data_IF_772663970983
#
_entry.id   IF_772663970983
#
_cell.length_a   1.000
_cell.length_b   1.000
_cell.length_c   1.000
_cell.angle_alpha   90.00
_cell.angle_beta   90.00
_cell.angle_gamma   90.00
#
_symmetry.space_group_name_H-M   'P 1'
#
loop_
_entity.id
_entity.type
_entity.pdbx_description
1 polymer ?
#
# COMPACT_ATOMS: atom_id res chain seq x y z
N UNK A 1 5.39 8.86 -23.46
CA UNK A 1 5.07 9.98 -22.79
C UNK A 1 5.00 9.86 -21.50
N UNK A 2 5.74 10.73 -20.54
CA UNK A 2 5.82 10.39 -19.48
C UNK A 2 4.32 11.09 -18.72
N UNK A 3 3.48 10.55 -18.38
CA UNK A 3 2.10 10.50 -17.92
C UNK A 3 2.84 11.17 -16.53
N UNK A 4 3.67 10.57 -15.51
CA UNK A 4 4.02 11.03 -14.36
C UNK A 4 4.39 12.50 -14.01
N UNK A 5 5.34 12.90 -14.68
CA UNK A 5 5.76 14.26 -15.57
C UNK A 5 4.58 14.90 -15.56
N UNK A 6 3.40 14.94 -16.11
CA UNK A 6 2.86 15.65 -16.59
C UNK A 6 1.64 16.01 -15.45
N UNK A 7 1.41 14.89 -15.01
CA UNK A 7 0.59 14.89 -13.47
C UNK A 7 1.42 16.05 -12.25
N UNK A 8 2.32 15.66 -12.36
CA UNK A 8 3.09 16.39 -10.98
C UNK A 8 3.32 18.41 -11.62
N UNK A 9 3.25 18.71 -13.04
CA UNK A 9 3.09 19.72 -13.42
C UNK A 9 2.54 21.29 -12.50
N UNK A 10 1.09 20.76 -12.17
CA UNK A 10 0.47 21.65 -11.29
C UNK A 10 1.08 21.93 -9.61
N UNK A 11 2.12 20.85 -9.41
CA UNK A 11 2.31 20.93 -8.04
C UNK A 11 3.61 21.06 -8.09
N UNK A 12 4.67 21.17 -8.46
CA UNK A 12 6.06 20.54 -8.68
C UNK A 12 6.66 21.39 -7.76
N UNK A 13 6.63 22.61 -6.98
CA UNK A 13 7.00 23.50 -5.97
C UNK A 13 6.43 22.69 -4.73
N UNK A 14 5.11 22.70 -4.87
CA UNK A 14 4.57 22.19 -3.60
C UNK A 14 5.20 20.82 -3.03
N UNK A 15 5.19 19.90 -4.11
CA UNK A 15 6.21 18.65 -4.21
C UNK A 15 7.70 18.36 -3.09
N UNK A 16 8.38 19.21 -3.92
CA UNK A 16 9.83 19.72 -3.61
C UNK A 16 9.77 20.11 -2.00
N UNK A 17 8.61 21.13 -1.66
CA UNK A 17 8.57 21.64 0.05
C UNK A 17 7.75 20.32 0.40
N UNK A 18 7.01 19.21 0.13
CA UNK A 18 6.84 18.08 0.98
C UNK A 18 8.19 17.52 1.29
N UNK A 19 9.21 17.14 0.32
CA UNK A 19 9.94 16.37 -0.59
C UNK A 19 10.96 16.99 1.01
N UNK A 20 11.37 18.14 1.46
CA UNK A 20 12.03 18.51 1.97
C UNK A 20 11.72 18.60 3.78
N UNK A 21 10.35 18.91 3.56
CA UNK A 21 9.64 18.50 5.15
C UNK A 21 9.48 16.80 5.51
N UNK A 22 9.05 16.34 4.94
CA UNK A 22 9.46 14.74 4.80
C UNK A 22 10.43 13.88 5.17
N UNK A 23 11.84 14.69 4.66
CA UNK A 23 13.00 14.57 4.71
C UNK A 23 13.72 15.03 6.09
N UNK A 24 13.17 16.25 6.13
CA UNK A 24 13.29 16.89 8.15
C UNK A 24 12.59 15.42 9.03
N UNK A 25 11.39 15.09 8.69
CA UNK A 25 10.78 14.42 9.85
C UNK A 25 11.41 12.87 9.91
N UNK A 26 12.30 12.00 9.10
CA UNK A 26 12.91 10.98 9.22
C UNK A 26 14.26 11.72 9.30
N UNK A 27 14.66 12.69 10.59
CA UNK A 27 16.14 12.83 10.64
C UNK A 27 16.17 12.79 11.92
N UNK A 28 17.61 11.98 12.72
CA UNK A 28 17.97 12.07 13.98
C UNK A 28 19.26 12.14 14.04
N UNK A 29 19.91 12.87 15.23
CA UNK A 29 21.56 13.26 14.96
C UNK A 29 22.52 12.34 14.78
N UNK A 30 21.85 11.47 15.97
CA UNK A 30 22.69 9.99 16.44
C UNK A 30 22.52 8.55 16.26
N UNK A 31 23.09 8.28 16.33
CA UNK A 31 22.88 6.65 16.85
C UNK A 31 22.19 5.74 15.89
N UNK A 32 21.90 4.52 16.30
CA UNK A 32 21.22 3.52 15.91
C UNK A 32 19.74 3.84 15.21
N UNK A 33 19.25 5.12 15.78
CA UNK A 33 18.12 5.52 15.10
C UNK A 33 17.91 6.42 13.82
N UNK A 34 19.35 7.41 14.14
CA UNK A 34 19.61 8.04 12.98
C UNK A 34 20.08 7.36 11.75
N UNK A 35 20.51 6.35 11.90
CA UNK A 35 21.14 5.44 10.85
C UNK A 35 20.13 4.53 9.97
N UNK A 36 19.12 4.03 11.06
CA UNK A 36 18.24 3.00 10.19
C UNK A 36 16.77 4.00 9.27
N UNK A 37 17.08 5.66 10.39
CA UNK A 37 15.73 6.63 9.36
C UNK A 37 16.74 7.19 8.05
N UNK A 38 18.19 7.30 8.19
CA UNK A 38 19.20 7.27 6.98
C UNK A 38 18.39 6.28 5.70
N UNK A 39 18.50 5.06 6.12
CA UNK A 39 18.61 3.30 5.66
C UNK A 39 17.01 3.68 4.77
N UNK A 40 16.12 4.43 5.57
CA UNK A 40 15.11 4.19 5.42
C UNK A 40 14.41 5.42 3.62
N UNK A 41 15.24 6.44 4.27
CA UNK A 41 15.10 7.91 3.47
C UNK A 41 15.58 7.58 2.06
N UNK A 42 16.74 6.84 1.97
CA UNK A 42 17.38 6.44 0.57
C UNK A 42 16.50 5.43 -0.04
N UNK A 43 15.53 5.00 0.25
CA UNK A 43 14.65 4.24 -0.80
C UNK A 43 13.77 4.68 -1.29
N UNK A 44 13.85 5.54 -2.87
CA UNK A 44 13.38 5.93 -3.41
C UNK A 44 11.51 5.51 -3.81
N UNK A 45 10.82 6.41 -4.29
CA UNK A 45 9.63 5.70 -4.32
C UNK A 45 8.77 6.81 -5.23
N UNK A 46 7.76 6.54 -6.08
CA UNK A 46 6.50 7.58 -6.75
C UNK A 46 6.08 8.24 -6.56
N UNK A 47 6.03 7.85 -4.83
CA UNK A 47 5.40 9.43 -3.86
C UNK A 47 4.03 9.47 -4.70
N UNK A 48 2.97 7.83 -5.04
CA UNK A 48 1.96 8.69 -5.29
C UNK A 48 1.10 8.99 -4.59
N UNK A 49 1.03 8.62 -3.25
CA UNK A 49 0.22 9.31 -1.81
C UNK A 49 0.43 11.08 -2.18
N UNK A 50 1.15 11.12 -1.15
CA UNK A 50 1.38 12.25 -1.61
C UNK A 50 1.13 13.37 -2.61
N UNK A 51 1.46 13.09 -3.81
CA UNK A 51 0.79 13.66 -5.07
C UNK A 51 -0.69 14.07 -4.92
N UNK A 52 -1.35 12.55 -5.06
CA UNK A 52 -2.52 12.68 -4.73
C UNK A 52 -3.02 13.59 -3.84
N UNK A 53 -2.75 13.89 -2.60
CA UNK A 53 -2.99 14.75 -1.53
C UNK A 53 -2.77 15.51 -2.23
N UNK A 54 -1.62 16.35 -2.61
CA UNK A 54 -1.20 17.62 -3.14
C UNK A 54 -2.24 17.95 -4.19
N UNK A 55 -2.42 17.26 -5.12
CA UNK A 55 -3.42 17.55 -6.43
C UNK A 55 -4.38 17.32 -5.80
N UNK A 56 -5.76 17.04 -4.79
CA UNK A 56 -6.36 16.80 -4.49
C UNK A 56 -6.59 18.09 -4.02
N UNK A 57 -6.02 18.70 -3.21
CA UNK A 57 -6.04 20.07 -1.94
C UNK A 57 -6.17 21.47 -3.51
N UNK A 58 -5.27 21.20 -4.43
CA UNK A 58 -5.20 21.61 -5.50
C UNK A 58 -6.46 21.99 -6.58
N UNK A 59 -6.90 20.76 -6.47
CA UNK A 59 -8.15 21.07 -7.18
C UNK A 59 -9.49 21.93 -6.46
N UNK A 60 -9.29 21.96 -5.27
CA UNK A 60 -10.84 22.32 -4.56
C UNK A 60 -10.00 24.02 -3.81
N UNK A 61 -8.68 24.18 -3.90
CA UNK A 61 -8.20 25.55 -2.98
C UNK A 61 -6.60 25.40 -3.47
N UNK A 62 -5.97 25.93 -2.43
CA UNK A 62 -4.93 26.25 -2.37
C UNK A 62 -4.13 25.15 -1.14
N UNK A 63 -3.10 24.64 -1.90
CA UNK A 63 -1.88 23.75 -1.15
C UNK A 63 -1.23 25.00 0.16
N UNK A 64 -1.28 24.66 1.42
CA UNK A 64 -1.46 25.33 2.79
C UNK A 64 -0.33 24.56 3.48
N UNK A 65 0.21 24.34 4.26
CA UNK A 65 0.87 24.55 5.97
C UNK A 65 -0.15 23.04 6.09
N UNK A 66 -1.50 22.76 6.45
CA UNK A 66 -2.19 22.10 6.74
C UNK A 66 -2.20 21.03 6.14
N UNK A 67 -2.42 21.14 4.77
CA UNK A 67 -2.34 20.20 3.41
C UNK A 67 -0.76 19.47 3.65
N UNK A 68 0.54 20.41 3.68
CA UNK A 68 1.84 19.73 3.66
C UNK A 68 2.08 18.77 4.71
N UNK A 69 1.87 19.02 6.10
CA UNK A 69 1.55 18.26 7.47
C UNK A 69 0.84 17.27 7.14
N UNK A 70 -0.49 16.96 6.71
CA UNK A 70 -0.68 15.98 6.22
C UNK A 70 -0.83 14.91 5.50
N UNK A 71 -0.02 15.79 4.36
CA UNK A 71 0.74 15.06 3.30
C UNK A 71 1.98 13.92 3.66
N UNK A 72 2.47 14.50 4.73
CA UNK A 72 4.12 14.53 5.48
C UNK A 72 3.67 13.18 6.44
N UNK A 73 2.06 13.39 7.43
CA UNK A 73 1.61 12.53 8.32
C UNK A 73 1.10 10.83 7.39
N UNK A 74 0.36 11.43 6.12
CA UNK A 74 -0.31 10.21 5.69
C UNK A 74 1.12 9.19 5.12
N UNK A 75 2.34 9.84 4.76
CA UNK A 75 3.50 8.87 3.88
C UNK A 75 4.02 8.27 5.10
N UNK A 76 4.06 9.04 6.35
CA UNK A 76 5.10 8.60 7.26
C UNK A 76 4.46 7.49 8.04
N UNK A 77 2.68 7.42 8.06
CA UNK A 77 2.35 6.51 8.55
C UNK A 77 2.15 5.07 7.32
N UNK A 78 2.21 5.27 6.28
CA UNK A 78 2.67 4.60 5.41
C UNK A 78 3.89 4.22 5.46
N UNK A 79 4.94 4.40 5.67
CA UNK A 79 6.88 4.37 6.40
C UNK A 79 6.31 3.16 7.01
N UNK A 80 6.01 3.82 8.18
CA UNK A 80 5.46 2.59 9.18
C UNK A 80 5.23 1.78 9.28
N UNK A 81 4.14 1.59 8.71
CA UNK A 81 3.58 0.58 8.14
C UNK A 81 4.04 -0.65 7.68
N UNK A 82 5.06 0.01 6.17
CA UNK A 82 5.98 -0.85 5.63
C UNK A 82 6.83 -1.45 6.40
N UNK A 83 7.31 -0.85 7.60
CA UNK A 83 8.86 -1.33 8.30
C UNK A 83 7.85 -2.28 9.28
N UNK A 84 6.80 -2.19 9.90
CA UNK A 84 6.09 -3.30 10.62
C UNK A 84 5.35 -4.46 9.95
N UNK A 85 5.21 -4.13 8.52
CA UNK A 85 5.08 -5.01 7.67
C UNK A 85 6.20 -6.28 7.32
N UNK A 86 7.55 -5.76 6.74
CA UNK A 86 9.03 -6.11 7.11
C UNK A 86 8.72 -7.42 7.88
N UNK A 87 8.42 -7.30 9.36
CA UNK A 87 8.60 -8.07 10.24
C UNK A 87 7.53 -9.16 10.75
N UNK A 88 6.42 -8.51 10.02
CA UNK A 88 5.30 -9.74 9.98
C UNK A 88 5.45 -10.37 9.38
N UNK A 89 6.06 -9.87 8.02
CA UNK A 89 5.60 -10.83 6.60
C UNK A 89 7.74 -11.62 7.11
N UNK A 90 8.78 -11.19 7.57
CA UNK A 90 10.17 -12.10 7.91
C UNK A 90 10.40 -11.35 6.48
N UNK A 91 10.21 -10.10 5.81
CA UNK A 91 10.67 -9.67 4.76
C UNK A 91 12.20 -9.21 5.07
N UNK A 92 13.33 -10.04 4.38
CA UNK A 92 14.62 -9.52 4.24
C UNK A 92 15.22 -8.32 3.08
N UNK A 93 13.96 -8.33 2.49
CA UNK A 93 14.39 -6.84 1.28
C UNK A 93 12.89 -6.14 1.03
N UNK A 94 13.62 -5.36 0.40
CA UNK A 94 12.37 -4.06 0.51
C UNK A 94 12.65 -2.97 -0.84
N UNK A 95 11.98 -2.69 -1.97
CA UNK A 95 12.64 -2.29 -3.07
C UNK A 95 13.91 -2.33 -3.46
N UNK A 96 14.86 -3.71 -3.63
CA UNK A 96 15.92 -3.80 -4.24
C UNK A 96 17.32 -3.50 -2.90
N UNK A 97 16.63 -3.15 -1.79
CA UNK A 97 17.71 -2.52 -0.37
C UNK A 97 16.88 -3.80 0.93
N UNK A 98 18.13 -4.51 1.59
CA UNK A 98 17.61 -4.99 2.51
C UNK A 98 16.41 -4.04 3.51
N UNK A 99 15.66 -4.91 4.08
CA UNK A 99 15.01 -4.49 5.13
C UNK A 99 15.60 -3.60 6.60
N UNK A 100 14.52 -2.87 7.12
CA UNK A 100 14.87 -2.47 8.58
C UNK A 100 15.70 -3.52 9.32
N UNK A 101 14.50 -4.88 9.79
CA UNK A 101 14.71 -6.12 10.55
C UNK A 101 16.16 -6.70 9.82
N UNK A 102 16.25 -6.89 8.52
CA UNK A 102 17.30 -7.85 8.04
C UNK A 102 18.50 -7.31 8.02
N UNK A 103 18.69 -5.65 8.39
CA UNK A 103 19.70 -5.04 8.41
C UNK A 103 20.64 -4.97 9.69
N UNK A 104 18.90 -4.94 10.86
CA UNK A 104 19.47 -4.13 12.38
C UNK A 104 19.01 -5.65 13.16
N UNK A 105 17.75 -5.80 13.40
CA UNK A 105 16.61 -7.06 13.97
C UNK A 105 15.33 -6.41 14.00
N UNK A 106 14.20 -7.58 14.32
CA UNK A 106 12.67 -7.30 14.32
C UNK A 106 12.68 -5.95 16.08
N UNK A 107 13.21 -6.26 16.78
CA UNK A 107 13.28 -5.23 17.69
C UNK A 107 13.23 -3.95 17.44
N UNK A 108 14.84 -3.59 16.97
CA UNK A 108 15.33 -2.03 16.21
C UNK A 108 14.07 -1.77 15.14
N UNK A 109 13.67 -2.91 13.93
CA UNK A 109 12.25 -2.54 13.37
C UNK A 109 11.20 -2.09 13.94
N UNK A 110 10.62 -3.05 15.35
CA UNK A 110 9.69 -2.65 15.52
C UNK A 110 9.40 -1.02 16.18
N UNK A 111 10.65 -0.50 17.04
CA UNK A 111 10.93 0.42 17.67
C UNK A 111 11.23 1.91 16.57
N UNK A 112 11.43 1.18 15.21
CA UNK A 112 11.78 2.92 14.42
C UNK A 112 10.61 3.15 13.61
N UNK A 113 9.84 1.97 13.34
CA UNK A 113 8.35 1.46 13.02
C UNK A 113 7.28 2.64 14.35
N UNK A 114 7.66 2.45 15.37
CA UNK A 114 6.73 3.30 16.50
C UNK A 114 7.38 4.33 16.28
N UNK A 115 8.89 5.12 16.29
CA UNK A 115 8.75 6.31 16.37
C UNK A 115 8.80 6.97 14.84
N UNK A 116 8.35 6.67 13.87
CA UNK A 116 8.20 6.95 12.57
C UNK A 116 6.23 7.23 13.04
N UNK A 117 5.48 6.41 13.12
CA UNK A 117 4.46 6.58 13.58
C UNK A 117 3.94 7.68 14.36
N UNK A 118 4.52 7.56 15.73
CA UNK A 118 4.66 8.61 16.64
C UNK A 118 5.07 10.78 16.07
N UNK A 119 5.77 9.95 14.50
CA UNK A 119 6.41 11.31 14.16
C UNK A 119 5.41 11.42 13.18
N UNK A 120 4.35 10.74 12.51
CA UNK A 120 2.91 11.04 12.01
C UNK A 120 2.27 11.71 12.44
N UNK A 121 1.88 11.20 13.41
CA UNK A 121 1.01 11.80 14.80
C UNK A 121 0.97 13.26 14.84
N UNK A 122 2.49 13.59 15.10
CA UNK A 122 3.45 14.97 15.54
C UNK A 122 3.06 16.10 14.54
N UNK A 123 3.07 15.68 12.95
CA UNK A 123 2.92 16.11 12.14
C UNK A 123 1.14 16.37 11.89
N UNK A 124 0.41 15.67 11.92
CA UNK A 124 -1.06 14.98 11.69
C UNK A 124 -1.67 16.79 13.19
N UNK A 125 -1.11 16.62 13.94
CA UNK A 125 -1.41 17.59 15.09
C UNK A 125 -0.74 18.96 14.92
N UNK A 126 0.23 19.33 14.16
CA UNK A 126 0.50 20.57 13.29
C UNK A 126 -0.37 20.80 12.53
N UNK A 127 -1.29 20.47 12.42
CA UNK A 127 -2.34 21.27 11.53
C UNK A 127 -3.10 21.83 12.21
N UNK A 128 -3.44 21.48 13.38
CA UNK A 128 -4.60 21.89 14.33
C UNK A 128 -6.18 21.49 13.90
N UNK A 129 -5.99 21.12 13.03
CA UNK A 129 -7.29 20.22 12.41
C UNK A 129 -8.12 18.94 12.85
N UNK A 130 -8.90 19.41 13.80
CA UNK A 130 -9.24 17.84 14.44
C UNK A 130 -9.79 16.58 13.86
N UNK A 131 -10.48 17.04 12.65
CA UNK A 131 -11.22 16.07 11.69
C UNK A 131 -9.79 15.32 10.72
N UNK A 132 -8.78 16.00 10.39
CA UNK A 132 -7.77 15.22 10.32
C UNK A 132 -7.32 14.30 10.91
N UNK A 133 -6.71 14.25 11.92
CA UNK A 133 -6.07 14.00 13.21
C UNK A 133 -6.86 12.72 13.27
N UNK A 134 -8.51 12.48 13.73
CA UNK A 134 -9.23 11.52 13.82
C UNK A 134 -9.90 10.51 12.40
N UNK A 135 -9.28 11.13 10.76
CA UNK A 135 -9.29 10.18 10.22
C UNK A 135 -7.62 9.89 10.17
N UNK A 136 -6.79 10.13 10.45
CA UNK A 136 -5.42 9.64 10.54
C UNK A 136 -5.61 8.41 11.56
N UNK A 137 -6.13 8.89 12.70
CA UNK A 137 -5.93 7.52 13.54
C UNK A 137 -7.15 6.43 13.27
N UNK A 138 -8.63 6.68 12.31
CA UNK A 138 -8.99 5.15 11.99
C UNK A 138 -8.23 5.38 11.00
N UNK A 139 -7.80 5.92 10.13
CA UNK A 139 -7.00 5.08 9.30
C UNK A 139 -5.93 3.83 9.32
N UNK A 140 -5.08 4.38 10.55
CA UNK A 140 -4.35 3.43 11.21
C UNK A 140 -4.97 2.31 11.87
N UNK A 141 -6.18 2.46 12.42
CA UNK A 141 -6.97 0.93 13.06
C UNK A 141 -7.03 0.54 11.86
N UNK A 142 -8.00 0.89 10.63
CA UNK A 142 -8.04 0.10 9.54
C UNK A 142 -6.88 -0.56 8.56
N UNK A 143 -5.89 -0.07 8.67
CA UNK A 143 -4.38 -0.77 8.53
C UNK A 143 -4.16 -1.64 9.39
N UNK A 144 -4.52 -1.96 10.51
CA UNK A 144 -3.65 -2.54 11.35
C UNK A 144 -5.03 -4.28 10.82
N UNK A 145 -6.25 -3.90 11.26
CA UNK A 145 -7.48 -4.48 10.89
C UNK A 145 -7.53 -5.40 9.69
N UNK A 146 -7.10 -4.73 8.81
CA UNK A 146 -6.87 -5.51 7.16
C UNK A 146 -5.56 -6.30 7.22
N UNK A 147 -3.99 -6.14 7.99
CA UNK A 147 -3.30 -7.08 8.02
C UNK A 147 -3.92 -8.09 8.78
N UNK A 148 -4.56 -7.78 9.87
CA UNK A 148 -4.81 -9.03 10.66
C UNK A 148 -6.01 -9.59 9.90
N UNK A 149 -7.05 -9.39 9.26
CA UNK A 149 -8.25 -9.79 8.38
C UNK A 149 -7.44 -10.92 7.04
N UNK A 150 -6.63 -10.38 6.39
CA UNK A 150 -5.30 -10.94 5.37
C UNK A 150 -4.78 -12.14 6.60
N UNK A 151 -3.98 -12.18 7.39
CA UNK A 151 -3.48 -13.00 8.09
C UNK A 151 -4.62 -14.30 8.52
N UNK A 152 -5.60 -13.72 8.90
CA UNK A 152 -6.73 -14.65 9.10
C UNK A 152 -7.46 -15.24 7.84
N UNK A 153 -7.20 -14.48 7.09
CA UNK A 153 -7.75 -15.24 5.81
C UNK A 153 -6.83 -16.61 5.22
N UNK A 154 -5.08 -16.00 5.43
CA UNK A 154 -4.31 -17.33 5.13
C UNK A 154 -4.88 -18.61 5.15
N UNK A 155 -4.99 -18.47 6.94
CA UNK A 155 -4.98 -19.52 7.54
C UNK A 155 -6.58 -20.41 7.45
N UNK A 156 -7.69 -19.56 6.85
CA UNK A 156 -8.98 -20.00 6.34
C UNK A 156 -9.05 -20.70 5.07
N UNK A 157 -9.26 -21.88 4.89
CA UNK A 157 -9.28 -22.66 3.83
C UNK A 157 -10.51 -21.83 2.78
N UNK A 158 -11.60 -21.27 2.79
CA UNK A 158 -12.47 -20.25 1.58
C UNK A 158 -11.36 -19.35 0.93
N UNK A 159 -12.03 -19.88 -0.39
CA UNK A 159 -11.23 -19.12 -1.44
C UNK A 159 -12.53 -17.91 -1.84
N UNK A 160 -12.44 -16.86 -1.05
CA UNK A 160 -13.35 -15.79 -1.29
C UNK A 160 -13.50 -14.21 -2.19
N UNK A 161 -13.93 -14.17 -3.36
CA UNK A 161 -13.53 -12.90 -4.09
C UNK A 161 -14.33 -11.84 -2.60
N UNK A 162 -15.09 -11.95 -2.14
CA UNK A 162 -15.67 -10.72 -1.05
C UNK A 162 -14.39 -10.68 0.15
N UNK A 163 -14.13 -11.62 0.48
CA UNK A 163 -12.82 -11.12 1.18
C UNK A 163 -11.62 -10.58 1.07
N UNK A 164 -11.20 -10.96 -0.55
CA UNK A 164 -10.19 -10.43 -1.33
C UNK A 164 -10.62 -8.65 -1.19
N UNK A 165 -11.58 -8.32 -1.60
CA UNK A 165 -12.28 -6.91 -1.56
C UNK A 165 -12.13 -6.32 -0.38
N UNK A 166 -12.40 -7.14 0.85
CA UNK A 166 -12.35 -6.78 2.13
C UNK A 166 -10.95 -6.36 2.55
N UNK A 167 -10.08 -7.34 2.53
CA UNK A 167 -8.43 -6.89 2.38
C UNK A 167 -7.96 -6.00 2.26
N UNK A 168 -8.02 -6.14 0.59
CA UNK A 168 -7.48 -4.85 -0.47
C UNK A 168 -8.09 -3.44 -0.24
N UNK A 169 -9.28 -3.47 0.19
CA UNK A 169 -9.62 -2.03 0.71
C UNK A 169 -9.15 -1.47 1.95
N UNK A 170 -9.29 -2.58 2.97
CA UNK A 170 -8.59 -1.89 4.07
C UNK A 170 -6.96 -1.74 4.39
N UNK A 171 -6.36 -2.33 3.57
CA UNK A 171 -5.01 -2.62 3.50
C UNK A 171 -4.18 -1.95 2.50
N UNK A 172 -4.81 -1.74 1.11
CA UNK A 172 -4.45 -0.35 0.20
C UNK A 172 -5.30 0.81 0.07
N UNK A 173 -6.57 0.54 -0.23
CA UNK A 173 -7.20 1.56 -1.05
C UNK A 173 -7.82 2.47 0.32
N UNK A 174 -7.98 2.36 1.81
CA UNK A 174 -7.93 3.03 2.74
C UNK A 174 -6.79 4.43 2.91
N UNK A 175 -6.10 4.05 2.69
CA UNK A 175 -4.87 4.56 2.39
C UNK A 175 -5.14 5.75 1.17
N UNK A 176 -5.36 5.13 -0.17
CA UNK A 176 -5.51 6.23 -1.06
C UNK A 176 -6.94 7.02 -1.15
N UNK A 177 -7.84 6.56 -0.55
CA UNK A 177 -8.84 7.33 0.26
C UNK A 177 -8.60 8.09 1.34
N UNK A 178 -7.42 8.20 1.74
CA UNK A 178 -7.49 9.51 2.94
C UNK A 178 -6.88 10.00 2.22
N UNK A 179 -6.12 9.82 1.48
CA UNK A 179 -5.22 10.87 1.02
C UNK A 179 -5.36 11.73 -0.20
N UNK A 180 -7.02 11.36 -0.44
CA UNK A 180 -7.84 12.01 -1.51
C UNK A 180 -8.69 13.11 -0.66
N UNK A 181 -9.32 12.28 0.56
CA UNK A 181 -10.10 13.14 1.34
C UNK A 181 -9.71 13.80 2.27
N UNK A 182 -8.69 13.86 2.65
CA UNK A 182 -7.59 15.08 3.82
C UNK A 182 -7.15 15.91 2.52
N UNK A 183 -6.54 15.54 1.36
CA UNK A 183 -6.02 16.09 0.30
C UNK A 183 -7.12 17.10 0.25
N UNK A 184 -8.63 17.08 -0.15
CA UNK A 184 -9.61 17.47 -0.75
C UNK A 184 -10.15 18.57 0.47
N UNK A 185 -9.96 17.59 1.65
CA UNK A 185 -10.67 19.06 2.87
C UNK A 185 -9.71 19.56 3.48
N UNK A 186 -8.04 19.81 3.46
CA UNK A 186 -6.87 21.03 3.33
C UNK A 186 -7.38 21.68 2.57
N UNK A 187 -7.70 21.62 1.05
CA UNK A 187 -7.54 22.53 0.32
C UNK A 187 -9.76 23.33 0.31
N UNK A 188 -10.38 23.25 1.00
CA UNK A 188 -11.34 24.10 1.42
C UNK A 188 -12.52 22.90 0.46
N UNK A 189 -12.84 21.83 0.58
CA UNK A 189 -13.83 21.43 0.24
C UNK A 189 -15.03 20.97 1.06
N UNK A 190 -16.38 21.09 0.51
CA UNK A 190 -17.41 20.64 1.65
C UNK A 190 -17.67 19.38 1.43
N UNK A 191 -18.81 19.07 2.65
CA UNK A 191 -18.79 17.45 2.64
C UNK A 191 -18.83 16.78 1.09
N UNK A 192 -20.04 16.69 0.60
CA UNK A 192 -20.39 16.25 -0.72
C UNK A 192 -19.23 16.13 -1.52
N UNK A 193 -18.64 17.03 -1.63
CA UNK A 193 -16.72 17.18 -2.47
C UNK A 193 -15.71 16.32 -2.14
N UNK A 194 -15.63 16.37 -0.49
CA UNK A 194 -15.29 15.20 -0.27
C UNK A 194 -15.67 13.71 0.18
N UNK A 195 -17.28 13.78 0.11
CA UNK A 195 -17.27 12.22 -0.21
C UNK A 195 -16.66 11.62 -1.75
N UNK A 196 -17.27 12.41 -3.14
CA UNK A 196 -16.68 12.45 -4.16
C UNK A 196 -15.24 11.99 -3.87
N UNK A 197 -14.43 12.86 -3.47
CA UNK A 197 -12.72 12.61 -3.18
C UNK A 197 -12.86 11.54 -2.89
N UNK A 198 -13.28 11.15 -1.06
CA UNK A 198 -12.94 9.56 -0.70
C UNK A 198 -13.74 8.72 -1.60
N UNK A 199 -14.29 8.75 -2.88
CA UNK A 199 -15.11 7.56 -3.46
C UNK A 199 -13.84 7.60 -4.31
N UNK A 200 -13.42 8.27 -5.37
CA UNK A 200 -12.28 8.54 -6.25
C UNK A 200 -11.50 7.28 -5.53
N UNK A 201 -10.60 8.32 -4.43
CA UNK A 201 -9.12 7.28 -3.93
C UNK A 201 -9.38 5.97 -3.55
N UNK A 202 -10.37 5.55 -3.26
CA UNK A 202 -10.58 3.84 -2.96
C UNK A 202 -11.01 3.24 -4.00
N UNK A 203 -11.69 3.92 -4.93
CA UNK A 203 -11.15 3.08 -6.13
C UNK A 203 -9.70 3.16 -6.89
N UNK A 204 -9.36 4.37 -7.05
CA UNK A 204 -7.70 4.32 -7.51
C UNK A 204 -6.81 3.05 -6.33
N UNK A 205 -7.40 2.59 -5.42
CA UNK A 205 -6.64 2.25 -4.59
C UNK A 205 -6.80 0.89 -4.97
N UNK A 206 -8.01 0.78 -5.18
CA UNK A 206 -8.46 -0.59 -5.94
C UNK A 206 -8.02 -1.16 -6.45
N UNK A 207 -8.12 -0.39 -8.30
CA UNK A 207 -7.80 -0.06 -8.97
C UNK A 207 -5.71 -0.36 -8.85
N UNK A 208 -5.22 -0.03 -8.28
CA UNK A 208 -3.57 -0.30 -8.10
C UNK A 208 -3.53 -0.95 -7.28
N UNK A 209 -4.04 -1.70 -6.79
CA UNK A 209 -3.80 -3.35 -5.87
C UNK A 209 -4.17 -4.25 -6.87
N UNK A 210 -5.57 -3.82 -7.70
CA UNK A 210 -5.85 -5.18 -8.89
C UNK A 210 -4.63 -5.25 -9.62
N UNK A 211 -4.11 -4.27 -10.51
CA UNK A 211 -3.04 -4.22 -11.07
C UNK A 211 -1.70 -4.47 -10.53
N UNK A 212 -1.44 -4.55 -9.33
CA UNK A 212 -0.25 -5.27 -8.88
C UNK A 212 -0.30 -6.80 -8.44
N UNK A 213 -1.37 -6.78 -8.40
CA UNK A 213 -1.63 -8.75 -8.26
C UNK A 213 -1.61 -9.53 -9.78
N UNK A 214 -2.12 -8.47 -11.03
CA UNK A 214 -1.89 -9.01 -12.18
C UNK A 214 -0.36 -8.65 -12.19
N UNK A 215 0.61 -8.23 -12.31
CA UNK A 215 1.63 -7.82 -12.38
C UNK A 215 2.75 -9.01 -12.01
N UNK A 216 1.85 -10.00 -11.32
CA UNK A 216 2.57 -10.93 -10.25
C UNK A 216 2.45 -12.18 -11.39
N UNK A 217 1.37 -12.33 -12.25
CA UNK A 217 1.21 -13.39 -13.57
C UNK A 217 2.44 -13.31 -14.07
N UNK A 218 3.38 -11.76 -14.53
CA UNK A 218 3.71 -11.97 -15.42
C UNK A 218 5.18 -12.04 -15.16
N UNK A 219 6.38 -12.43 -16.04
CA UNK A 219 7.85 -12.22 -15.61
C UNK A 219 7.91 -10.86 -16.13
N UNK A 220 8.55 -10.03 -14.83
CA UNK A 220 9.02 -8.59 -15.35
C UNK A 220 10.75 -8.84 -14.87
N UNK A 221 11.26 -8.75 -15.70
CA UNK A 221 13.09 -9.12 -15.90
C UNK A 221 13.20 -7.43 -15.00
N UNK A 222 12.48 -6.59 -15.89
CA UNK A 222 12.59 -5.07 -14.87
C UNK A 222 12.61 -5.01 -13.51
N UNK A 223 11.96 -5.66 -13.01
CA UNK A 223 11.38 -5.72 -11.55
C UNK A 223 12.13 -6.71 -10.80
N UNK A 224 12.56 -7.81 -11.01
CA UNK A 224 13.80 -8.94 -10.60
C UNK A 224 12.81 -9.64 -9.33
N UNK A 225 11.37 -9.80 -10.22
CA UNK A 225 10.50 -10.61 -8.96
C UNK A 225 10.16 -12.10 -9.77
N UNK A 226 10.18 -12.91 -9.31
CA UNK A 226 9.62 -14.29 -9.71
C UNK A 226 8.26 -14.15 -9.16
N UNK A 227 7.90 -14.57 -10.96
CA UNK A 227 6.17 -15.29 -11.06
C UNK A 227 5.53 -15.74 -9.90
N UNK A 228 4.46 -15.20 -9.67
CA UNK A 228 3.81 -16.07 -8.46
C UNK A 228 4.55 -15.42 -6.75
N UNK A 229 4.81 -14.58 -6.86
CA UNK A 229 5.09 -14.42 -5.45
C UNK A 229 4.28 -14.36 -4.38
N UNK A 230 3.03 -13.59 -4.84
CA UNK A 230 1.84 -13.96 -3.58
C UNK A 230 1.71 -14.87 -3.27
N UNK A 231 1.43 -16.00 -4.29
CA UNK A 231 1.42 -17.65 -4.24
C UNK A 231 2.47 -17.70 -3.29
N UNK A 232 3.52 -17.53 -3.10
CA UNK A 232 4.32 -17.57 -2.52
C UNK A 232 4.41 -17.43 -0.85
N UNK A 233 3.97 -16.27 -0.53
CA UNK A 233 3.76 -15.90 0.64
C UNK A 233 2.43 -16.39 1.09
N UNK A 234 1.43 -17.42 0.31
CA UNK A 234 0.16 -18.10 0.74
C UNK A 234 -0.86 -16.88 0.30
N UNK A 235 -0.77 -16.17 -0.35
CA UNK A 235 -1.60 -15.06 -0.99
C UNK A 235 -2.38 -15.63 -2.13
N UNK A 236 -3.94 -15.95 -2.17
CA UNK A 236 -4.67 -15.90 -3.57
C UNK A 236 -5.41 -14.37 -3.73
N UNK A 237 -4.98 -14.20 -4.74
CA UNK A 237 -5.47 -13.04 -5.51
C UNK A 237 -6.81 -12.95 -6.42
N UNK A 238 -7.40 -11.99 -7.48
CA UNK A 238 -8.30 -12.00 -7.90
C UNK A 238 -8.65 -12.71 -8.88
N UNK A 239 -7.07 -12.44 -9.88
CA UNK A 239 -7.20 -13.98 -11.00
C UNK A 239 -7.34 -15.10 -10.46
N UNK A 240 -6.25 -15.51 -9.84
CA UNK A 240 -6.96 -17.27 -9.18
C UNK A 240 -7.86 -17.41 -8.39
N UNK A 241 -8.38 -16.58 -7.40
CA UNK A 241 -9.69 -16.50 -7.02
C UNK A 241 -10.73 -16.53 -7.85
N UNK A 242 -11.24 -16.11 -9.59
CA UNK A 242 -12.16 -15.85 -10.29
C UNK A 242 -11.43 -17.10 -11.03
N UNK A 243 -10.42 -17.82 -11.33
CA UNK A 243 -10.45 -18.95 -11.91
C UNK A 243 -10.60 -20.11 -11.50
N UNK A 244 -10.17 -20.41 -9.89
CA UNK A 244 -11.36 -21.53 -8.97
C UNK A 244 -12.35 -21.27 -8.71
N UNK A 245 -12.84 -20.08 -9.11
CA UNK A 245 -14.84 -20.29 -8.28
C UNK A 245 -15.30 -20.54 -9.87
N UNK A 246 -14.91 -20.43 -10.99
CA UNK A 246 -15.33 -20.49 -11.99
C UNK A 246 -15.69 -22.04 -12.67
N UNK A 247 -14.43 -22.94 -11.91
CA UNK A 247 -14.18 -24.24 -12.58
C UNK A 247 -14.05 -24.98 -11.36
N UNK A 248 -14.38 -26.75 -11.89
CA UNK A 248 -14.71 -27.48 -10.70
C UNK A 248 -13.38 -28.65 -10.94
N UNK A 249 -12.02 -27.80 -11.25
CA UNK A 249 -11.09 -28.67 -11.06
C UNK A 249 -10.29 -28.77 -9.72
N UNK A 250 -10.68 -30.15 -9.13
CA UNK A 250 -10.02 -30.80 -7.87
C UNK A 250 -8.90 -30.43 -7.53
N UNK A 251 -7.75 -31.01 -8.63
CA UNK A 251 -6.23 -30.95 -8.62
C UNK A 251 -5.89 -28.97 -8.61
N UNK A 252 -6.35 -28.00 -9.04
CA UNK A 252 -6.20 -26.70 -8.57
C UNK A 252 -6.70 -26.58 -7.44
N UNK A 253 -7.95 -26.81 -7.02
CA UNK A 253 -8.15 -26.23 -5.69
C UNK A 253 -7.63 -26.83 -4.59
N UNK A 254 -6.62 -28.31 -4.65
CA UNK A 254 -5.83 -28.84 -3.81
C UNK A 254 -4.74 -27.89 -4.10
N UNK A 255 -3.62 -27.66 -4.65
CA UNK A 255 -2.97 -26.30 -4.87
C UNK A 255 -3.06 -25.05 -4.58
N UNK A 256 -4.38 -24.61 -4.64
CA UNK A 256 -4.98 -23.07 -3.70
C UNK A 256 -4.90 -23.62 -2.68
N UNK A 257 -5.14 -24.94 -2.12
CA UNK A 257 -5.19 -25.15 -0.30
C UNK A 257 -3.35 -25.34 0.07
N UNK A 258 -2.37 -25.50 -0.71
CA UNK A 258 -1.09 -25.73 -0.77
C UNK A 258 -0.41 -24.27 -0.39
N UNK A 259 -1.40 -23.60 -1.46
CA UNK A 259 -0.57 -22.46 -1.44
C UNK A 259 -0.98 -21.47 0.28
N UNK A 260 -2.44 -21.32 0.78
CA UNK A 260 -2.46 -21.33 1.80
C UNK A 260 -1.62 -21.89 2.93
N UNK A 261 -1.49 -23.23 2.80
CA UNK A 261 -0.79 -23.63 3.66
C UNK A 261 0.70 -23.60 3.95
N UNK A 262 1.29 -22.80 2.58
CA UNK A 262 2.50 -22.66 2.98
C UNK A 262 3.23 -23.37 2.07
N UNK A 263 3.15 -24.85 1.84
CA UNK A 263 3.48 -25.94 1.66
C UNK A 263 3.42 -26.24 -0.40
N UNK A 264 3.50 -25.00 -1.24
CA UNK A 264 3.20 -24.50 -2.36
C UNK A 264 5.06 -24.73 -2.76
N UNK A 265 5.09 -25.56 -3.90
CA UNK A 265 6.23 -25.38 -4.47
C UNK A 265 6.68 -24.50 -6.24
N UNK A 266 7.39 -23.81 -6.59
CA UNK A 266 7.52 -23.52 -7.55
C UNK A 266 7.11 -23.80 -9.19
N UNK A 267 6.87 -25.00 -9.30
CA UNK A 267 6.61 -25.62 -10.21
C UNK A 267 4.80 -26.21 -9.84
N UNK A 268 4.58 -25.99 -8.97
CA UNK A 268 3.55 -25.84 -8.70
C UNK A 268 2.32 -24.40 -8.90
N UNK A 269 3.03 -23.60 -8.43
CA UNK A 269 2.85 -21.52 -8.58
C UNK A 269 2.64 -22.01 -10.29
N UNK A 270 4.00 -22.14 -11.01
CA UNK A 270 3.92 -22.09 -12.11
C UNK A 270 1.99 -22.84 -13.21
N UNK A 271 1.74 -23.72 -12.40
CA UNK A 271 1.06 -24.69 -12.76
C UNK A 271 -0.30 -23.86 -12.56
N UNK A 272 -0.72 -23.38 -11.20
CA UNK A 272 -1.40 -22.13 -11.15
C UNK A 272 -1.26 -20.91 -11.53
N UNK A 273 -0.76 -20.30 -12.12
CA UNK A 273 -0.15 -18.86 -12.64
C UNK A 273 -0.88 -19.72 -14.70
N UNK A 274 -0.35 -20.73 -14.90
CA UNK A 274 -0.67 -20.96 -16.49
C UNK A 274 -2.63 -21.33 -16.23
N UNK A 275 -3.22 -22.07 -15.38
CA UNK A 275 -4.12 -22.60 -15.46
C UNK A 275 -5.02 -20.95 -15.46
N UNK A 276 -4.99 -20.19 -14.07
CA UNK A 276 -4.94 -18.98 -13.98
C UNK A 276 -5.61 -17.97 -15.75
N UNK A 277 -4.46 -18.06 -16.33
CA UNK A 277 -4.35 -17.43 -17.65
C UNK A 277 -5.52 -18.14 -18.55
N UNK A 278 -5.70 -19.16 -18.17
CA UNK A 278 -6.06 -20.21 -19.58
C UNK A 278 -7.78 -19.81 -19.13
N UNK A 279 -7.93 -19.75 -17.99
CA UNK A 279 -9.06 -19.54 -17.19
C UNK A 279 -9.83 -18.04 -17.63
N UNK A 280 -8.85 -17.22 -17.97
CA UNK A 280 -9.57 -15.47 -18.46
C UNK A 280 -9.82 -14.74 -16.91
N UNK A 281 -8.21 -15.52 -16.13
CA UNK A 281 -8.51 -14.96 -14.98
C UNK A 281 -7.53 -13.07 -14.57
N UNK A 282 -7.20 -13.23 -16.03
CA UNK A 282 -6.13 -12.07 -15.67
C UNK A 282 -7.57 -11.02 -16.28
N UNK A 283 -8.23 -11.46 -17.53
CA UNK A 283 -9.25 -10.68 -18.25
C UNK A 283 -10.05 -10.42 -17.30
N UNK A 284 -10.32 -11.27 -16.70
CA UNK A 284 -11.76 -10.64 -15.41
C UNK A 284 -11.50 -9.44 -14.50
N UNK A 285 -9.76 -9.63 -13.56
CA UNK A 285 -9.08 -8.67 -13.28
C UNK A 285 -9.17 -6.97 -13.83
N UNK A 286 -8.59 -7.41 -15.28
CA UNK A 286 -8.72 -6.44 -15.88
C UNK A 286 -10.08 -5.47 -16.20
N UNK A 287 -11.21 -6.27 -16.52
CA UNK A 287 -12.24 -5.72 -16.42
C UNK A 287 -12.91 -4.74 -14.98
N UNK A 288 -12.43 -5.56 -14.25
CA UNK A 288 -12.83 -5.52 -12.69
C UNK A 288 -12.13 -3.74 -12.20
N UNK A 289 -10.98 -3.50 -13.07
CA UNK A 289 -10.18 -1.82 -13.11
C UNK A 289 -11.11 -1.19 -14.26
N UNK A 290 -11.96 -1.52 -15.09
CA UNK A 290 -12.47 -0.38 -15.80
C UNK A 290 -13.70 0.31 -15.56
#
# INVERSE_FOLDING_TARGET
MDYLSIIKQPIVKDLDDFIALFQSALSHDDGMLGSALAHIRQRGGKRMRPILTLLMARNFGNISAVTQHSAVGLELLHTASLVHDDVVDESGERRGQASVNATYNNKVAVLVGDFILSTALLHVSYTGHQRIIEYLAELGRTLAAGEILQLSNIQNQAISEDVYYQVIKQKTAALFEACAAIGAMSGGANEEEMQKARQFGQNLGIMFQIRDDIFDYFDSKEIGKPTGNDMTEGKLTLPVIYALNTTDFESMQTLARKVKAGTVNQDEIAVLVEFTKQQGGIEYAEQKMS
#
